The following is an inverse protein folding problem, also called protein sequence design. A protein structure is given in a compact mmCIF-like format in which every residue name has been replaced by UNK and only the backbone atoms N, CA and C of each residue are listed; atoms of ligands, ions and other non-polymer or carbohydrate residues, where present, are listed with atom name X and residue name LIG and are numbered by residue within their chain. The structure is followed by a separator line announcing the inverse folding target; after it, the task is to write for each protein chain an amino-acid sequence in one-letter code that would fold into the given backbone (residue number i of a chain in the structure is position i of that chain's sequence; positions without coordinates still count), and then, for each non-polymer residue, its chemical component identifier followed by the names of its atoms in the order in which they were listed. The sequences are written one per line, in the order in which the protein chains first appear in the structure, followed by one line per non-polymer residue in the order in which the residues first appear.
data_IF_809346929996
#
_entry.id   IF_809346929996
#
_cell.length_a   1.000
_cell.length_b   1.000
_cell.length_c   1.000
_cell.angle_alpha   90.00
_cell.angle_beta   90.00
_cell.angle_gamma   90.00
#
_symmetry.space_group_name_H-M   'P 1'
#
loop_
_entity.id
_entity.type
_entity.pdbx_description
1 polymer ?
#
# COMPACT_ATOMS: atom_id res chain seq x y z
N UNK A 1 40.75 4.97 -0.94
CA UNK A 1 40.92 4.76 -2.09
C UNK A 1 39.85 6.36 -2.87
N UNK A 2 39.99 7.78 -3.30
CA UNK A 2 39.00 8.16 -3.69
C UNK A 2 38.10 7.64 -4.63
N UNK A 3 38.79 6.72 -5.42
CA UNK A 3 38.09 6.43 -6.70
C UNK A 3 37.08 5.21 -6.34
N UNK A 4 37.37 4.44 -5.42
CA UNK A 4 36.47 3.61 -4.93
C UNK A 4 35.30 4.12 -4.46
N UNK A 5 35.75 5.36 -3.56
CA UNK A 5 35.01 6.25 -2.69
C UNK A 5 33.81 6.81 -4.27
N UNK A 6 34.14 7.53 -5.18
CA UNK A 6 33.63 7.31 -6.26
C UNK A 6 32.77 6.69 -7.02
N UNK A 7 33.21 5.93 -6.90
CA UNK A 7 31.96 4.54 -7.44
C UNK A 7 31.12 4.33 -6.55
N UNK A 8 31.36 3.89 -5.07
CA UNK A 8 29.84 3.85 -4.03
C UNK A 8 29.13 5.08 -4.35
N UNK A 9 29.49 6.11 -4.37
CA UNK A 9 28.77 7.59 -4.41
C UNK A 9 27.66 7.02 -6.18
N UNK A 10 28.47 6.76 -6.72
CA UNK A 10 27.80 6.75 -8.36
C UNK A 10 26.42 5.50 -8.38
N UNK A 11 27.46 4.05 -7.92
CA UNK A 11 26.03 3.28 -7.55
C UNK A 11 24.91 3.28 -6.74
N UNK A 12 25.28 4.08 -5.41
CA UNK A 12 24.30 4.57 -4.72
C UNK A 12 23.51 5.56 -5.44
N UNK A 13 23.64 6.46 -5.96
CA UNK A 13 22.78 7.41 -6.84
C UNK A 13 21.77 6.79 -8.03
N UNK A 14 22.69 6.02 -8.76
CA UNK A 14 21.70 4.65 -9.60
C UNK A 14 20.63 4.10 -8.56
N UNK A 15 21.48 3.32 -7.58
CA UNK A 15 20.42 2.29 -7.40
C UNK A 15 19.27 2.87 -6.27
N UNK A 16 19.42 4.34 -6.12
CA UNK A 16 18.57 5.00 -5.63
C UNK A 16 16.94 5.46 -6.08
N UNK A 17 17.27 4.57 -7.63
CA UNK A 17 16.23 5.14 -8.20
C UNK A 17 15.32 3.12 -9.03
N UNK A 18 16.35 2.37 -8.42
CA UNK A 18 15.52 1.19 -8.28
C UNK A 18 14.95 0.85 -7.18
N UNK A 19 13.59 0.79 -7.11
CA UNK A 19 12.35 0.20 -6.30
C UNK A 19 13.53 -1.16 -5.74
N UNK A 20 12.88 -0.81 -4.17
CA UNK A 20 13.79 -2.04 -3.10
C UNK A 20 15.12 -2.15 -3.10
N UNK A 21 15.62 -1.49 -4.10
CA UNK A 21 17.33 -1.51 -3.34
C UNK A 21 17.41 -0.91 -2.17
N UNK A 22 19.02 -1.14 -1.49
CA UNK A 22 19.38 -0.81 -0.13
C UNK A 22 19.76 0.66 -0.19
N UNK A 23 19.50 1.44 -1.42
CA UNK A 23 19.24 2.94 -1.15
C UNK A 23 18.06 3.78 -1.35
N UNK A 24 17.28 2.75 -1.91
CA UNK A 24 15.54 3.42 -2.09
C UNK A 24 15.39 3.34 -0.67
N UNK A 25 14.92 1.93 0.19
CA UNK A 25 15.19 2.00 1.04
C UNK A 25 15.84 2.88 2.32
N UNK A 26 16.67 3.37 2.30
CA UNK A 26 17.61 4.41 2.77
C UNK A 26 16.82 5.34 2.63
N UNK A 27 16.45 5.90 1.21
CA UNK A 27 15.52 7.50 0.75
C UNK A 27 14.34 7.57 1.86
N UNK A 28 12.99 5.98 2.30
CA UNK A 28 12.42 6.37 2.55
C UNK A 28 12.32 6.44 4.13
N UNK A 29 13.68 6.08 4.89
CA UNK A 29 13.89 5.81 6.11
C UNK A 29 14.62 7.95 6.06
N UNK A 30 15.10 8.27 5.27
CA UNK A 30 15.38 9.83 5.58
C UNK A 30 14.17 10.43 5.41
N UNK A 31 12.72 10.27 4.36
CA UNK A 31 11.31 10.73 4.38
C UNK A 31 11.01 10.60 5.23
N UNK A 32 10.52 9.79 5.86
CA UNK A 32 10.14 8.85 7.06
C UNK A 32 10.79 9.75 8.15
N UNK A 33 11.96 9.93 8.38
CA UNK A 33 12.41 11.03 9.53
C UNK A 33 12.50 12.51 9.80
N UNK A 34 12.05 12.69 8.55
CA UNK A 34 12.17 14.46 8.09
C UNK A 34 11.00 14.35 8.24
N UNK A 35 9.77 14.09 7.70
CA UNK A 35 8.27 14.11 8.25
C UNK A 35 8.22 14.21 9.95
N UNK A 36 9.12 13.19 10.44
CA UNK A 36 8.80 13.09 12.09
C UNK A 36 9.87 14.88 12.38
N UNK A 37 10.58 15.29 12.03
CA UNK A 37 11.32 16.13 12.17
C UNK A 37 10.61 17.91 11.97
N UNK A 38 10.00 17.46 11.14
CA UNK A 38 8.30 18.46 11.13
C UNK A 38 7.56 18.42 11.33
N UNK A 39 6.52 17.19 11.71
CA UNK A 39 5.34 17.05 12.03
C UNK A 39 5.49 16.58 13.77
N UNK A 40 6.53 16.44 13.99
CA UNK A 40 6.77 15.67 15.52
C UNK A 40 6.23 14.26 15.61
N UNK A 41 6.13 12.99 16.50
CA UNK A 41 5.92 12.47 16.58
C UNK A 41 4.30 12.00 16.11
N UNK A 42 4.45 10.64 15.15
CA UNK A 42 2.94 10.56 15.10
C UNK A 42 2.02 9.66 15.52
N UNK A 43 0.73 9.94 15.60
CA UNK A 43 -0.48 10.13 16.66
C UNK A 43 -0.79 8.36 16.21
N UNK A 44 -0.92 8.31 14.79
CA UNK A 44 -1.17 6.73 14.49
C UNK A 44 -0.47 6.31 13.86
N UNK A 45 0.11 4.75 13.88
CA UNK A 45 0.32 4.03 13.08
C UNK A 45 -0.36 2.78 12.80
N UNK A 46 -0.95 2.68 11.30
CA UNK A 46 -2.16 1.68 10.70
C UNK A 46 -1.33 0.59 9.79
N UNK A 47 -1.33 -0.57 9.71
CA UNK A 47 -0.98 -1.77 8.54
C UNK A 47 -2.54 -1.92 8.31
N UNK A 48 -2.87 -2.05 6.87
CA UNK A 48 -3.68 -2.39 6.25
C UNK A 48 -3.08 -3.36 5.17
N UNK A 49 -3.70 -4.59 5.82
CA UNK A 49 -3.08 -5.98 5.33
C UNK A 49 -4.25 -6.87 4.66
N UNK A 50 -4.96 -6.52 3.16
CA UNK A 50 -5.84 -7.17 2.85
C UNK A 50 -5.35 -8.80 2.41
N UNK A 51 -6.41 -9.96 2.74
CA UNK A 51 -6.47 -11.20 2.21
C UNK A 51 -6.64 -11.31 0.78
N UNK A 52 -5.59 -11.21 -0.24
CA UNK A 52 -6.24 -11.40 -2.00
C UNK A 52 -6.10 -12.59 -2.33
N UNK A 53 -6.15 -13.42 -1.62
CA UNK A 53 -6.29 -15.42 -2.15
C UNK A 53 -7.66 -15.59 -1.94
N UNK A 54 -8.69 -15.04 -1.21
CA UNK A 54 -9.90 -15.86 -1.07
C UNK A 54 -11.13 -15.17 -0.42
N UNK A 55 -10.76 -13.71 -1.06
CA UNK A 55 -11.76 -12.60 -1.04
C UNK A 55 -12.37 -12.29 -2.58
N UNK A 56 -13.84 -13.05 -2.51
CA UNK A 56 -14.94 -12.87 -3.89
C UNK A 56 -14.43 -11.64 -4.23
N UNK A 57 -13.97 -10.47 -3.80
CA UNK A 57 -13.96 -8.65 -4.86
C UNK A 57 -12.94 -9.15 -5.66
N UNK A 58 -11.43 -9.96 -5.03
CA UNK A 58 -10.41 -10.37 -5.96
C UNK A 58 -10.98 -11.01 -7.06
N UNK A 59 -11.86 -12.16 -7.17
CA UNK A 59 -11.94 -12.96 -8.32
C UNK A 59 -13.40 -11.84 -8.80
N UNK A 60 -13.86 -11.07 -8.26
CA UNK A 60 -14.55 -10.61 -9.31
C UNK A 60 -13.55 -9.30 -10.14
N UNK A 61 -12.89 -8.63 -9.77
CA UNK A 61 -11.73 -8.04 -10.31
C UNK A 61 -10.92 -8.61 -11.40
N UNK A 62 -10.15 -10.18 -11.16
CA UNK A 62 -9.72 -10.94 -12.12
C UNK A 62 -11.13 -11.27 -13.55
N UNK A 63 -12.53 -10.46 -13.07
CA UNK A 63 -13.36 -11.05 -14.76
C UNK A 63 -13.60 -11.69 -14.52
N UNK A 64 -14.19 -12.91 -13.32
CA UNK A 64 -15.08 -14.14 -13.22
C UNK A 64 -16.03 -13.34 -12.51
N UNK A 65 -17.11 -14.16 -13.41
CA UNK A 65 -18.75 -13.27 -13.24
C UNK A 65 -19.31 -14.07 -11.70
N UNK A 66 -19.11 -13.11 -11.03
CA UNK A 66 -19.06 -14.04 -9.24
C UNK A 66 -20.62 -13.03 -8.99
N UNK A 67 -21.63 -13.52 -8.04
CA UNK A 67 -22.24 -12.61 -7.82
C UNK A 67 -21.91 -12.06 -6.19
N UNK A 68 -21.38 -10.67 -6.05
CA UNK A 68 -20.75 -10.18 -4.83
C UNK A 68 -21.86 -10.15 -4.11
N UNK A 69 -23.02 -9.61 -4.13
CA UNK A 69 -24.03 -9.51 -3.33
C UNK A 69 -24.63 -10.92 -2.55
N UNK A 70 -24.51 -12.03 -3.02
CA UNK A 70 -25.20 -13.35 -2.74
C UNK A 70 -23.80 -14.37 -2.18
N UNK A 71 -22.90 -13.79 -1.43
CA UNK A 71 -21.57 -14.07 -0.93
C UNK A 71 -22.20 -15.37 0.28
N UNK A 72 -23.27 -16.20 0.23
CA UNK A 72 -23.01 -17.24 0.62
C UNK A 72 -22.26 -18.43 0.20
N UNK A 73 -21.63 -19.05 0.64
CA UNK A 73 -20.04 -19.73 0.54
C UNK A 73 -20.19 -20.59 -0.25
N UNK A 74 -21.07 -21.08 -0.79
CA UNK A 74 -21.35 -22.26 -1.65
C UNK A 74 -21.21 -21.63 -3.06
N UNK A 75 -21.47 -20.51 -3.43
CA UNK A 75 -20.70 -20.06 -4.91
C UNK A 75 -19.40 -19.52 -5.14
N UNK A 76 -18.25 -19.79 -3.99
CA UNK A 76 -17.39 -19.33 -4.08
C UNK A 76 -16.43 -20.55 -4.83
N UNK A 77 -15.08 -20.81 -5.23
CA UNK A 77 -14.34 -21.27 -6.03
C UNK A 77 -13.76 -22.09 -4.82
N UNK A 78 -13.04 -22.45 -5.24
CA UNK A 78 -12.10 -23.38 -3.90
C UNK A 78 -10.69 -22.60 -3.66
N UNK A 79 -10.48 -22.64 -2.21
CA UNK A 79 -8.79 -21.96 -2.06
C UNK A 79 -7.70 -22.24 -3.22
N UNK A 80 -7.72 -23.65 -4.03
CA UNK A 80 -6.64 -23.51 -5.44
C UNK A 80 -7.01 -23.04 -6.41
N UNK A 81 -8.38 -23.40 -6.45
CA UNK A 81 -9.13 -22.73 -7.72
C UNK A 81 -8.76 -21.32 -8.11
N UNK A 82 -9.10 -20.47 -6.68
CA UNK A 82 -9.17 -18.51 -6.33
C UNK A 82 -8.02 -18.53 -6.77
N UNK A 83 -7.18 -19.36 -6.28
CA UNK A 83 -5.38 -19.07 -6.35
C UNK A 83 -4.80 -19.03 -7.82
N UNK A 84 -5.50 -20.36 -8.54
CA UNK A 84 -5.10 -20.57 -9.93
C UNK A 84 -5.79 -19.35 -10.98
N UNK A 85 -6.98 -18.58 -10.74
CA UNK A 85 -7.35 -17.33 -11.00
C UNK A 85 -6.76 -16.48 -10.89
N UNK A 86 -6.20 -15.94 -9.93
CA UNK A 86 -5.37 -15.04 -9.64
C UNK A 86 -3.93 -15.17 -10.34
N UNK A 87 -3.28 -16.09 -10.44
CA UNK A 87 -1.96 -16.20 -11.35
C UNK A 87 -2.42 -16.27 -12.15
N UNK A 88 -3.16 -16.30 -12.86
CA UNK A 88 -3.67 -16.37 -14.47
C UNK A 88 -3.65 -14.81 -14.73
N UNK A 89 -4.49 -13.67 -13.51
CA UNK A 89 -4.54 -12.67 -13.68
C UNK A 89 -3.50 -11.56 -13.35
N UNK A 90 -2.17 -11.54 -13.51
CA UNK A 90 -1.19 -11.09 -12.38
C UNK A 90 -1.72 -9.46 -11.99
N UNK A 91 -2.05 -8.44 -12.55
CA UNK A 91 -2.67 -7.25 -12.23
C UNK A 91 -3.61 -7.66 -11.61
N UNK A 92 -4.61 -8.46 -11.35
CA UNK A 92 -5.62 -8.31 -10.14
C UNK A 92 -5.61 -7.77 -8.92
N UNK A 93 -4.35 -8.34 -8.46
CA UNK A 93 -4.00 -8.30 -6.88
C UNK A 93 -3.77 -6.79 -6.84
N UNK A 94 -2.69 -6.08 -8.04
CA UNK A 94 -2.29 -4.62 -7.48
C UNK A 94 -3.74 -3.76 -7.99
N UNK A 95 -4.68 -4.55 -8.71
CA UNK A 95 -5.62 -3.02 -8.86
C UNK A 95 -6.99 -2.79 -7.59
N UNK A 96 -6.80 -4.51 -7.27
CA UNK A 96 -7.97 -5.14 -5.91
C UNK A 96 -7.18 -3.80 -4.58
N UNK A 97 -5.79 -3.99 -4.74
CA UNK A 97 -5.61 -3.60 -3.28
C UNK A 97 -5.32 -1.80 -3.88
N UNK A 98 -5.02 -1.25 -4.96
CA UNK A 98 -5.13 -0.19 -5.06
C UNK A 98 -6.49 0.52 -4.94
N UNK A 99 -7.50 -0.12 -5.26
CA UNK A 99 -8.85 0.02 -5.37
C UNK A 99 -9.46 0.26 -3.68
N UNK A 100 -8.80 -1.27 -3.18
CA UNK A 100 -9.43 -1.20 -1.63
C UNK A 100 -8.78 0.49 -0.68
N UNK A 101 -7.50 0.19 -0.92
CA UNK A 101 -6.21 1.73 -0.11
C UNK A 101 -6.91 2.07 -0.27
N UNK A 102 -6.99 2.87 -1.48
CA UNK A 102 -8.02 4.53 -2.41
C UNK A 102 -9.27 4.56 -1.57
N UNK A 103 -9.82 3.17 -1.32
CA UNK A 103 -11.45 3.51 -0.66
C UNK A 103 -10.97 3.78 0.87
N UNK A 104 -10.38 2.63 1.23
CA UNK A 104 -9.59 2.86 3.08
C UNK A 104 -9.72 4.39 3.27
N UNK A 105 -8.46 4.78 2.77
CA UNK A 105 -8.25 6.35 3.16
C UNK A 105 -9.14 7.54 3.01
N UNK A 106 -9.53 7.20 1.44
CA UNK A 106 -10.96 8.16 1.37
C UNK A 106 -11.92 8.20 2.38
N UNK A 107 -12.07 7.06 2.70
CA UNK A 107 -13.59 6.63 3.78
C UNK A 107 -13.14 6.83 5.24
N UNK A 108 -12.63 5.93 5.67
CA UNK A 108 -12.26 5.73 6.90
C UNK A 108 -10.95 6.66 7.37
N UNK A 109 -10.02 7.19 6.70
CA UNK A 109 -8.89 7.87 7.00
C UNK A 109 -9.81 9.49 6.73
N UNK A 110 -10.20 9.92 5.92
CA UNK A 110 -10.71 10.50 5.36
C UNK A 110 -9.78 11.77 4.34
N UNK A 111 -8.95 10.95 4.05
CA UNK A 111 -7.98 11.57 2.74
C UNK A 111 -7.73 10.70 1.54
N UNK A 112 -8.01 12.13 0.39
CA UNK A 112 -8.24 12.24 -0.80
C UNK A 112 -6.32 11.99 -1.30
N UNK A 113 -6.14 10.47 -1.97
CA UNK A 113 -4.73 10.57 -2.37
C UNK A 113 -4.88 11.23 -3.69
N UNK A 114 -5.02 11.05 -4.36
CA UNK A 114 -5.62 11.78 -5.79
C UNK A 114 -5.78 13.22 -5.78
N UNK A 115 -6.74 13.83 -4.70
CA UNK A 115 -6.48 15.67 -4.50
C UNK A 115 -4.86 15.93 -3.63
N UNK A 116 -4.69 15.19 -2.89
CA UNK A 116 -3.52 14.94 -1.69
C UNK A 116 -3.94 16.45 -0.77
N UNK A 117 -5.46 15.89 -0.85
CA UNK A 117 -6.19 16.47 0.43
C UNK A 117 -7.32 15.81 1.68
N UNK A 118 -6.94 16.30 2.75
CA UNK A 118 -7.73 15.64 3.82
C UNK A 118 -9.07 16.02 3.63
N UNK A 119 -10.68 15.57 4.33
CA UNK A 119 -11.65 15.87 4.60
C UNK A 119 -11.78 16.94 4.39
N UNK A 120 -12.62 18.13 4.98
CA UNK A 120 -12.86 19.36 5.36
C UNK A 120 -13.14 18.93 6.96
N UNK A 121 -14.30 18.38 7.42
CA UNK A 121 -14.40 17.32 8.49
C UNK A 121 -13.63 16.87 9.08
N UNK A 122 -12.77 16.42 8.62
CA UNK A 122 -11.60 15.06 9.29
C UNK A 122 -12.63 14.09 8.61
N UNK A 123 -12.16 12.92 9.35
CA UNK A 123 -13.04 11.60 9.37
C UNK A 123 -12.59 11.09 10.72
N UNK A 124 -13.14 9.84 11.23
CA UNK A 124 -13.58 9.34 12.82
C UNK A 124 -12.17 9.24 13.56
N UNK A 125 -11.18 9.06 12.56
CA UNK A 125 -9.81 9.13 13.16
C UNK A 125 -9.27 10.95 13.38
N UNK A 126 -10.25 12.14 13.15
CA UNK A 126 -10.09 13.34 12.84
C UNK A 126 -9.42 13.85 11.93
N UNK A 127 -8.87 14.95 11.52
CA UNK A 127 -8.71 15.47 10.79
C UNK A 127 -7.07 15.33 10.33
N UNK A 128 -6.46 14.43 9.61
CA UNK A 128 -5.02 14.41 9.19
C UNK A 128 -4.56 15.65 8.79
N UNK A 129 -3.49 16.04 8.90
CA UNK A 129 -2.72 17.21 8.65
C UNK A 129 -1.07 16.55 7.90
N UNK A 130 -0.55 15.56 8.24
CA UNK A 130 0.29 14.79 7.43
C UNK A 130 0.00 13.43 7.52
N UNK A 131 0.23 12.92 6.46
CA UNK A 131 0.86 11.28 6.58
C UNK A 131 2.09 10.75 6.30
N UNK A 132 2.60 9.85 6.25
CA UNK A 132 3.81 9.23 5.65
C UNK A 132 3.80 7.23 5.50
N UNK A 133 3.97 6.68 4.22
CA UNK A 133 3.22 5.60 4.39
C UNK A 133 3.89 4.51 2.88
N UNK A 134 4.71 3.57 3.03
CA UNK A 134 4.90 2.49 1.72
C UNK A 134 4.24 1.60 1.57
N UNK A 135 3.94 0.90 0.73
CA UNK A 135 3.33 -0.39 0.13
C UNK A 135 4.73 -1.50 0.25
N UNK A 136 4.22 -2.75 0.37
CA UNK A 136 5.78 -3.48 0.52
C UNK A 136 4.98 -4.68 0.04
N UNK A 137 5.52 -5.90 -0.64
CA UNK A 137 5.38 -7.41 -0.57
C UNK A 137 5.25 -7.97 0.86
N UNK A 138 4.03 -9.07 0.66
CA UNK A 138 4.33 -9.81 1.71
C UNK A 138 5.05 -10.76 1.75
N UNK A 139 5.54 -11.30 0.82
CA UNK A 139 6.51 -12.53 0.82
C UNK A 139 5.74 -13.67 0.14
N UNK A 140 4.21 -13.20 -0.44
CA UNK A 140 3.19 -14.43 -0.70
C UNK A 140 2.49 -13.76 -1.69
N UNK A 141 3.41 -12.53 -2.72
CA UNK A 141 2.43 -11.93 -3.89
C UNK A 141 1.80 -10.41 -3.49
N UNK A 142 1.18 -10.74 -2.13
CA UNK A 142 0.22 -9.60 -2.10
C UNK A 142 0.96 -8.53 -1.48
N UNK A 143 0.09 -7.68 -1.28
CA UNK A 143 0.34 -6.38 -0.87
C UNK A 143 0.01 -5.70 0.27
N UNK A 144 0.38 -4.90 1.19
CA UNK A 144 0.28 -4.36 2.44
C UNK A 144 0.79 -3.18 2.65
N UNK A 145 -0.06 -2.07 3.30
CA UNK A 145 0.37 -1.04 3.45
C UNK A 145 0.59 -0.73 5.13
N UNK A 146 1.67 -0.06 5.00
CA UNK A 146 2.16 0.95 5.89
C UNK A 146 1.91 2.19 6.17
N UNK A 147 1.31 2.74 6.86
CA UNK A 147 1.38 4.37 7.33
C UNK A 147 1.36 4.63 8.77
N UNK A 148 2.60 5.83 8.93
CA UNK A 148 1.72 6.54 10.38
C UNK A 148 0.88 7.88 9.41
N UNK A 149 0.71 8.63 10.36
CA UNK A 149 -0.58 9.46 10.49
C UNK A 149 -0.39 10.55 11.82
N UNK A 150 -0.21 12.09 11.10
CA UNK A 150 -0.35 13.08 12.24
C UNK A 150 -2.10 13.56 11.89
N UNK A 151 -2.27 14.16 13.31
CA UNK A 151 -3.98 14.72 12.91
C UNK A 151 -3.61 15.84 13.39
N UNK A 152 -4.26 17.02 13.09
CA UNK A 152 -4.23 18.66 13.69
C UNK A 152 -4.91 18.78 14.64
#
# INVERSE_FOLDING_TARGET
NPRLATLIKQLKTVSGSIMGSNQSRSNYRIELHSQIFISGLPNIFITINPCDLYYPLVIKFAGVDLNVDDLLLNQMPKSHECAAIVARHPVTIARFFNRLISTVLSTLVGYNINKYESHPDGSELGKIDAYYGTVEESGRGALHLYKLLWLA
#
